data_IF_948823586872
#
_entry.id   IF_948823586872
#
_cell.length_a   1.000
_cell.length_b   1.000
_cell.length_c   1.000
_cell.angle_alpha   90.00
_cell.angle_beta   90.00
_cell.angle_gamma   90.00
#
_symmetry.space_group_name_H-M   'P 1'
#
loop_
_entity.id
_entity.type
_entity.pdbx_description
1 polymer ?
#
# COMPACT_ATOMS: atom_id res chain seq x y z
N UNK A 1 -10.29 15.47 5.60
CA UNK A 1 -10.74 14.48 4.67
C UNK A 1 -10.04 13.42 4.22
N UNK A 2 -9.22 12.23 4.30
CA UNK A 2 -8.52 11.73 3.76
C UNK A 2 -8.92 11.33 2.64
N UNK A 3 -9.10 11.67 1.76
CA UNK A 3 -8.95 11.32 0.40
C UNK A 3 -8.57 9.80 0.46
N UNK A 4 -9.13 8.62 0.69
CA UNK A 4 -8.72 7.25 0.21
C UNK A 4 -8.42 7.50 -1.48
N UNK A 5 -7.63 7.58 -1.53
CA UNK A 5 -7.23 7.93 -3.48
C UNK A 5 -6.29 6.60 -3.57
N UNK A 6 -7.32 5.31 -3.96
CA UNK A 6 -6.83 3.79 -4.64
C UNK A 6 -5.87 3.72 -5.82
N UNK A 7 -4.81 4.10 -6.19
CA UNK A 7 -4.25 4.49 -7.56
C UNK A 7 -4.77 3.03 -7.88
N UNK A 8 -4.94 3.53 -9.74
CA UNK A 8 -4.85 2.25 -10.41
C UNK A 8 -3.58 2.35 -11.10
N UNK A 9 -3.80 0.90 -11.66
CA UNK A 9 -2.63 0.60 -12.83
C UNK A 9 -1.88 2.03 -13.39
N UNK A 10 -2.98 2.40 -14.00
CA UNK A 10 -2.37 4.27 -14.76
C UNK A 10 -1.82 5.03 -14.23
N UNK A 11 -2.67 4.86 -12.80
CA UNK A 11 -2.24 6.08 -11.95
C UNK A 11 -1.04 6.22 -11.28
N UNK A 12 -0.44 5.12 -11.65
CA UNK A 12 1.04 4.89 -10.34
C UNK A 12 2.39 5.29 -11.69
N UNK A 13 2.97 5.98 -10.43
CA UNK A 13 4.65 6.45 -10.81
C UNK A 13 5.35 5.56 -11.35
N UNK A 14 6.40 5.73 -12.00
CA UNK A 14 7.37 4.90 -12.81
C UNK A 14 7.95 3.91 -11.27
N UNK A 15 8.05 5.15 -10.22
CA UNK A 15 8.67 4.04 -9.22
C UNK A 15 8.13 3.21 -8.57
N UNK A 16 6.72 3.27 -8.55
CA UNK A 16 5.56 2.26 -7.87
C UNK A 16 5.61 1.20 -8.96
N UNK A 17 5.36 1.53 -9.87
CA UNK A 17 5.33 0.47 -10.83
C UNK A 17 6.39 -0.48 -10.68
N UNK A 18 8.05 0.03 -10.54
CA UNK A 18 8.77 -0.55 -10.82
C UNK A 18 8.91 -1.70 -9.41
N UNK A 19 8.77 -0.71 -8.02
CA UNK A 19 8.14 -2.00 -7.22
C UNK A 19 7.63 -2.56 -6.66
N UNK A 20 6.41 -2.67 -7.65
CA UNK A 20 5.47 -3.38 -7.89
C UNK A 20 5.29 -4.95 -8.10
N UNK A 21 6.55 -5.06 -9.55
CA UNK A 21 7.24 -5.49 -10.71
C UNK A 21 8.56 -6.44 -9.43
N UNK A 22 9.40 -5.47 -8.70
CA UNK A 22 9.98 -5.90 -7.81
C UNK A 22 9.47 -6.94 -7.17
N UNK A 23 8.28 -6.45 -5.80
CA UNK A 23 7.83 -7.27 -4.92
C UNK A 23 7.22 -8.78 -5.55
N UNK A 24 6.69 -9.06 -6.88
CA UNK A 24 6.43 -9.81 -7.96
C UNK A 24 7.86 -10.71 -8.55
N UNK A 25 9.06 -10.28 -8.24
CA UNK A 25 10.20 -10.96 -8.32
C UNK A 25 10.35 -10.67 -10.20
N UNK A 26 9.70 -9.60 -10.63
CA UNK A 26 9.83 -9.35 -12.23
C UNK A 26 10.27 -8.02 -12.43
N UNK A 27 10.81 -8.34 -14.19
CA UNK A 27 11.37 -7.13 -14.39
C UNK A 27 11.40 -5.67 -14.61
N UNK A 28 11.82 -4.99 -13.45
CA UNK A 28 11.63 -3.70 -13.47
C UNK A 28 12.31 -2.75 -14.24
N UNK A 29 13.07 -2.99 -15.16
CA UNK A 29 13.79 -2.56 -15.99
C UNK A 29 12.73 -1.74 -17.28
N UNK A 30 13.14 -1.03 -18.01
CA UNK A 30 12.17 -0.52 -18.82
C UNK A 30 11.70 1.00 -19.15
N UNK A 31 10.60 1.48 -20.12
CA UNK A 31 9.75 2.76 -19.87
C UNK A 31 8.80 2.13 -19.16
N UNK A 32 7.85 3.37 -18.96
CA UNK A 32 6.97 3.27 -18.25
C UNK A 32 5.65 2.68 -18.67
N UNK A 33 5.66 2.59 -20.06
CA UNK A 33 4.41 2.14 -20.54
C UNK A 33 4.90 0.22 -20.82
N UNK A 34 6.06 -0.18 -21.03
CA UNK A 34 6.50 -1.97 -21.10
C UNK A 34 6.54 -1.66 -19.25
N UNK A 35 6.32 -0.86 -18.03
CA UNK A 35 6.39 -1.88 -16.94
C UNK A 35 4.53 -1.91 -16.79
N UNK A 36 3.82 -1.29 -17.29
CA UNK A 36 2.43 -1.09 -17.06
C UNK A 36 2.14 -2.49 -17.83
N UNK A 37 2.35 -2.73 -19.08
CA UNK A 37 2.19 -4.02 -19.18
C UNK A 37 2.60 -4.92 -18.96
N UNK A 38 3.78 -5.01 -18.20
CA UNK A 38 4.40 -6.25 -17.77
C UNK A 38 3.49 -6.72 -16.02
N UNK A 39 2.90 -5.78 -15.49
CA UNK A 39 2.43 -5.30 -14.35
C UNK A 39 0.76 -5.72 -14.28
N UNK A 40 -0.25 -5.55 -15.69
CA UNK A 40 -0.84 -6.00 -16.44
C UNK A 40 -1.35 -7.20 -16.56
N UNK A 41 -0.49 -7.66 -17.26
CA UNK A 41 0.04 -9.35 -17.45
C UNK A 41 0.20 -10.22 -16.25
N UNK A 42 0.65 -9.77 -15.31
CA UNK A 42 0.90 -10.10 -13.95
C UNK A 42 -0.45 -10.05 -13.68
N UNK A 43 -0.59 -9.21 -13.31
CA UNK A 43 -2.66 -8.72 -12.04
C UNK A 43 -3.60 -10.13 -13.26
N UNK A 44 -3.20 -10.32 -14.17
CA UNK A 44 -4.34 -11.05 -15.38
C UNK A 44 -3.66 -12.35 -14.67
N UNK A 45 -2.50 -13.21 -14.72
CA UNK A 45 -2.07 -14.09 -13.99
C UNK A 45 -2.50 -14.36 -12.77
N UNK A 46 -2.19 -13.76 -12.31
CA UNK A 46 -3.03 -13.75 -10.34
C UNK A 46 -4.31 -13.66 -10.10
N UNK A 47 -5.24 -13.79 -11.92
CA UNK A 47 -6.95 -13.62 -11.35
C UNK A 47 -7.14 -12.30 -11.14
N UNK A 48 -6.56 -11.30 -10.88
CA UNK A 48 -7.18 -9.77 -11.04
C UNK A 48 -7.45 -9.29 -12.38
N UNK A 49 -7.68 -8.20 -12.29
CA UNK A 49 -8.92 -7.31 -13.13
C UNK A 49 -7.36 -6.29 -13.41
N UNK A 50 -6.65 -5.73 -14.24
CA UNK A 50 -5.85 -4.39 -14.22
C UNK A 50 -6.54 -3.03 -14.17
N UNK A 51 -8.16 -3.17 -14.56
CA UNK A 51 -8.45 -2.19 -14.61
C UNK A 51 -9.45 -1.53 -13.40
N UNK A 52 -10.05 -2.59 -12.64
CA UNK A 52 -10.41 -2.38 -11.27
C UNK A 52 -9.80 -2.69 -10.00
N UNK A 53 -8.17 -3.63 -10.25
CA UNK A 53 -7.49 -3.80 -9.13
C UNK A 53 -6.70 -2.58 -8.73
N UNK A 54 -6.80 -2.47 -7.63
CA UNK A 54 -6.32 -1.12 -6.99
C UNK A 54 -5.34 -1.47 -5.99
N UNK A 55 -4.03 -0.60 -6.05
CA UNK A 55 -3.06 -0.55 -5.80
C UNK A 55 -2.68 -0.08 -3.98
N UNK A 56 -2.32 -0.55 -3.10
CA UNK A 56 -2.27 0.54 -1.70
C UNK A 56 -1.13 1.21 -1.96
N UNK A 57 -1.53 2.41 -1.94
CA UNK A 57 -0.23 3.76 -2.08
C UNK A 57 0.57 3.07 -0.16
N UNK A 58 1.61 3.11 -0.67
CA UNK A 58 2.75 3.24 0.60
C UNK A 58 2.68 4.38 1.54
N UNK A 59 2.17 5.66 1.62
CA UNK A 59 1.74 6.44 2.26
C UNK A 59 0.48 6.03 3.05
N UNK A 60 -0.15 5.18 2.56
CA UNK A 60 -1.64 5.07 2.79
C UNK A 60 -1.26 3.95 4.34
N UNK A 61 -0.17 2.88 3.59
CA UNK A 61 0.09 2.12 4.64
C UNK A 61 0.81 2.15 5.90
N UNK A 62 1.51 3.26 5.49
CA UNK A 62 2.75 3.66 6.58
C UNK A 62 2.02 4.57 7.72
N UNK A 63 0.75 5.13 7.33
CA UNK A 63 -0.64 5.89 8.31
C UNK A 63 -0.87 4.82 8.67
N UNK A 64 -1.39 4.53 8.13
CA UNK A 64 -2.08 2.92 8.67
C UNK A 64 -1.27 2.11 10.10
N UNK A 65 -0.18 1.79 9.55
CA UNK A 65 1.15 1.82 10.52
C UNK A 65 1.19 2.03 11.95
N UNK A 66 1.66 3.06 11.73
CA UNK A 66 1.61 3.91 12.38
C UNK A 66 0.33 4.79 13.53
N UNK A 67 -0.56 4.75 13.13
CA UNK A 67 -1.87 5.10 13.53
C UNK A 67 -2.12 3.35 14.68
N UNK A 68 -1.79 1.85 14.15
CA UNK A 68 -1.77 1.28 15.27
C UNK A 68 -1.08 1.22 16.12
N UNK A 69 0.04 1.70 15.90
CA UNK A 69 1.12 1.89 17.16
C UNK A 69 0.56 2.85 18.20
N UNK A 70 0.12 3.65 17.70
CA UNK A 70 0.13 5.19 18.32
C UNK A 70 -1.14 4.31 19.36
N UNK A 71 -2.31 3.52 18.36
CA UNK A 71 -3.24 3.19 19.67
C UNK A 71 -3.05 2.22 20.64
N UNK A 72 -1.66 1.23 20.24
CA UNK A 72 -1.70 0.47 21.58
C UNK A 72 -0.89 1.20 22.25
N UNK A 73 -0.51 2.22 22.40
CA UNK A 73 0.34 3.12 23.26
C UNK A 73 -0.72 3.69 24.04
N UNK A 74 -1.88 4.30 23.57
CA UNK A 74 -2.49 5.25 24.52
C UNK A 74 -3.62 4.10 25.15
N UNK A 75 -3.56 3.02 24.77
CA UNK A 75 -4.51 1.59 25.79
C UNK A 75 -3.96 1.08 26.63
N UNK A 76 -2.53 1.24 27.06
CA UNK A 76 -1.65 0.71 27.31
C UNK A 76 -1.51 1.91 28.76
N UNK A 77 -1.53 3.11 28.21
CA UNK A 77 -1.40 4.16 29.73
C UNK A 77 -2.75 4.30 30.08
N UNK A 78 -4.03 4.32 29.49
CA UNK A 78 -5.31 4.69 30.15
C UNK A 78 -4.99 3.05 31.27
N UNK A 79 -4.89 2.03 31.07
CA UNK A 79 -4.74 0.88 32.11
C UNK A 79 -3.94 1.06 33.20
N UNK A 80 -2.74 1.74 32.88
CA UNK A 80 -1.77 2.30 33.90
C UNK A 80 -2.66 3.29 34.74
N UNK A 81 -2.68 4.34 34.23
CA UNK A 81 -3.48 5.66 34.98
C UNK A 81 -4.54 5.06 35.83
N UNK A 82 -5.61 4.01 34.82
CA UNK A 82 -6.23 3.75 35.94
C UNK A 82 -6.31 2.79 37.27
N UNK A 83 -5.35 2.22 37.31
CA UNK A 83 -4.13 1.68 38.61
C UNK A 83 -3.95 2.09 39.65
N UNK A 84 -3.41 3.58 39.28
CA UNK A 84 -2.92 4.61 40.20
C UNK A 84 -3.72 5.26 40.60
N UNK A 85 -5.03 5.53 40.38
CA UNK A 85 -6.30 6.58 41.10
C UNK A 85 -7.03 5.67 41.64
N UNK A 86 -7.16 4.64 41.95
CA UNK A 86 -8.08 3.03 42.66
C UNK A 86 -6.90 3.16 44.10
#
# INVERSE_FOLDING_TARGET
MSSQYKPKLFDLRLTELRTELENRELDAAGKKADLVVRLKNALQEEGHDPETYVFEDRQTALISSISKEISADITSLEKKVSSEIS
#
